data_IF_954093860861
#
_entry.id   IF_954093860861
#
_cell.length_a   1.000
_cell.length_b   1.000
_cell.length_c   1.000
_cell.angle_alpha   90.00
_cell.angle_beta   90.00
_cell.angle_gamma   90.00
#
_symmetry.space_group_name_H-M   'P 1'
#
loop_
_entity.id
_entity.type
_entity.pdbx_description
1 polymer ?
#
# COMPACT_ATOMS: atom_id res chain seq x y z
N UNK A 1 -12.25 13.31 -14.96
CA UNK A 1 -13.75 13.10 -14.76
C UNK A 1 -13.62 12.62 -13.07
N UNK A 2 -14.88 13.13 -12.48
CA UNK A 2 -15.54 13.02 -11.29
C UNK A 2 -16.82 12.45 -10.88
N UNK A 3 -17.16 11.74 -9.59
CA UNK A 3 -18.34 10.88 -9.56
C UNK A 3 -18.09 10.92 -8.18
N UNK A 4 -19.57 11.38 -7.99
CA UNK A 4 -19.88 12.22 -6.56
C UNK A 4 -20.86 11.85 -6.19
N UNK A 5 -21.77 11.08 -6.69
CA UNK A 5 -23.26 10.51 -6.70
C UNK A 5 -23.72 8.98 -6.11
N UNK A 6 -22.52 8.42 -7.19
CA UNK A 6 -22.85 6.87 -7.23
C UNK A 6 -22.42 6.49 -6.03
N UNK A 7 -22.67 5.41 -5.06
CA UNK A 7 -22.78 4.36 -4.47
C UNK A 7 -22.01 3.09 -5.03
N UNK A 8 -20.62 3.08 -4.64
CA UNK A 8 -20.21 2.11 -5.49
C UNK A 8 -20.25 0.97 -4.73
N UNK A 9 -21.32 -0.05 -4.77
CA UNK A 9 -21.11 -1.29 -4.18
C UNK A 9 -20.33 -2.58 -4.58
N UNK A 10 -19.76 -3.30 -3.43
CA UNK A 10 -18.16 -4.54 -3.76
C UNK A 10 -19.62 -5.20 -3.19
N UNK A 11 -19.87 -6.37 -4.46
CA UNK A 11 -21.08 -7.62 -4.07
C UNK A 11 -20.29 -8.28 -2.78
N UNK A 12 -21.62 -8.93 -2.40
CA UNK A 12 -21.86 -9.77 -1.41
C UNK A 12 -21.00 -10.76 -1.15
N UNK A 13 -20.06 -11.75 -1.77
CA UNK A 13 -19.12 -12.33 -1.61
C UNK A 13 -17.94 -12.11 -2.49
N UNK A 14 -16.64 -11.82 -1.50
CA UNK A 14 -15.08 -11.89 -2.49
C UNK A 14 -14.46 -13.21 -2.66
N UNK A 15 -14.35 -13.97 -3.87
CA UNK A 15 -13.28 -15.34 -3.96
C UNK A 15 -11.91 -14.62 -4.22
N UNK A 16 -11.46 -15.11 -3.99
CA UNK A 16 -9.52 -14.71 -4.57
C UNK A 16 -9.40 -15.31 -5.78
N UNK A 17 -9.90 -14.91 -6.77
CA UNK A 17 -9.97 -14.99 -8.40
C UNK A 17 -9.57 -14.36 -9.30
N UNK A 18 -8.69 -13.65 -10.00
CA UNK A 18 -9.00 -12.45 -11.19
C UNK A 18 -9.35 -10.92 -10.86
N UNK A 19 -8.42 -10.54 -11.26
CA UNK A 19 -8.89 -8.95 -11.53
C UNK A 19 -9.88 -8.67 -12.44
N UNK A 20 -10.78 -8.66 -12.67
CA UNK A 20 -12.48 -8.48 -13.59
C UNK A 20 -12.87 -6.94 -13.48
N UNK A 21 -12.92 -6.21 -14.41
CA UNK A 21 -13.01 -4.68 -14.80
C UNK A 21 -14.91 -4.88 -14.42
N UNK A 22 -15.06 -3.81 -14.11
CA UNK A 22 -16.03 -3.49 -14.33
C UNK A 22 -17.38 -3.53 -14.69
N UNK A 23 -18.24 -4.51 -14.45
CA UNK A 23 -19.63 -4.71 -14.42
C UNK A 23 -20.64 -4.97 -13.14
N UNK A 24 -21.34 -4.22 -13.13
CA UNK A 24 -22.55 -4.14 -12.05
C UNK A 24 -23.42 -4.82 -12.20
N UNK A 25 -23.15 -6.27 -12.50
CA UNK A 25 -23.88 -7.08 -12.46
C UNK A 25 -23.43 -7.89 -11.36
N UNK A 26 -25.21 -8.48 -10.60
CA UNK A 26 -24.98 -9.12 -8.85
C UNK A 26 -23.88 -10.40 -8.62
N UNK A 27 -23.37 -11.01 -9.68
CA UNK A 27 -22.66 -12.42 -9.56
C UNK A 27 -20.87 -12.33 -9.46
N UNK A 28 -20.40 -10.93 -10.31
CA UNK A 28 -18.78 -10.37 -9.80
C UNK A 28 -18.84 -9.67 -9.20
N UNK A 29 -18.25 -9.58 -7.97
CA UNK A 29 -18.02 -8.40 -7.27
C UNK A 29 -16.99 -7.60 -7.72
N UNK A 30 -16.69 -6.14 -7.96
CA UNK A 30 -16.15 -5.13 -8.41
C UNK A 30 -14.79 -5.47 -7.37
N UNK A 31 -13.79 -6.03 -8.07
CA UNK A 31 -12.54 -6.10 -7.34
C UNK A 31 -11.27 -5.48 -7.50
N UNK A 32 -11.58 -4.15 -8.35
CA UNK A 32 -10.77 -2.95 -8.38
C UNK A 32 -11.41 -2.01 -9.02
N UNK A 33 -10.89 -0.62 -8.93
CA UNK A 33 -10.67 0.34 -9.58
C UNK A 33 -10.14 0.34 -11.08
N UNK A 34 -10.20 1.13 -12.09
CA UNK A 34 -8.86 1.12 -13.31
C UNK A 34 -8.50 2.37 -13.77
N UNK A 35 -7.76 2.92 -14.11
CA UNK A 35 -7.73 4.17 -14.88
C UNK A 35 -6.30 3.94 -16.15
N UNK A 36 -6.82 3.45 -17.51
CA UNK A 36 -6.29 3.16 -18.56
C UNK A 36 -6.14 4.37 -19.58
N UNK A 37 -6.20 5.92 -19.21
CA UNK A 37 -6.36 6.58 -19.73
C UNK A 37 -5.13 7.16 -19.58
N UNK A 38 -4.68 7.56 -20.74
CA UNK A 38 -2.88 8.14 -21.19
C UNK A 38 -3.02 9.81 -20.41
N UNK A 39 -4.24 10.77 -21.01
CA UNK A 39 -4.56 11.49 -20.57
C UNK A 39 -4.90 12.39 -19.17
N UNK A 40 -6.28 11.63 -19.07
CA UNK A 40 -7.25 11.92 -18.39
C UNK A 40 -7.59 11.29 -16.53
N UNK A 41 -7.22 11.87 -16.16
CA UNK A 41 -7.27 11.65 -14.41
C UNK A 41 -8.92 11.28 -13.82
N UNK A 42 -9.05 10.53 -12.97
CA UNK A 42 -10.33 10.30 -12.47
C UNK A 42 -10.66 10.48 -10.76
N UNK A 43 -11.50 11.29 -9.94
CA UNK A 43 -11.96 11.73 -8.66
C UNK A 43 -13.17 10.96 -8.45
N UNK A 44 -12.78 10.06 -7.12
CA UNK A 44 -14.44 9.43 -6.72
C UNK A 44 -14.34 10.24 -5.43
N UNK A 45 -15.57 10.92 -5.39
CA UNK A 45 -15.74 11.52 -4.15
C UNK A 45 -16.74 10.30 -3.22
N UNK A 46 -17.47 10.04 -3.40
CA UNK A 46 -18.19 8.61 -3.07
C UNK A 46 -18.13 7.06 -2.11
N UNK A 47 -18.11 6.93 -1.18
CA UNK A 47 -17.75 6.09 -0.11
C UNK A 47 -18.37 4.84 -0.37
N UNK A 48 -17.40 3.94 -0.55
CA UNK A 48 -17.82 2.69 -0.66
C UNK A 48 -18.29 1.98 0.29
N UNK A 49 -19.04 1.02 -0.43
CA UNK A 49 -20.56 0.10 0.28
C UNK A 49 -19.93 -1.22 0.20
N UNK A 50 -19.27 -1.72 1.14
CA UNK A 50 -18.71 -2.77 1.21
C UNK A 50 -19.81 -3.89 2.01
N UNK A 51 -19.87 -5.09 1.06
CA UNK A 51 -21.05 -6.14 1.62
C UNK A 51 -20.06 -6.83 2.16
N UNK A 52 -21.08 -8.85 2.80
CA UNK A 52 -20.84 -9.22 3.56
C UNK A 52 -19.27 -10.02 2.52
N UNK A 53 -17.99 -10.21 3.92
CA UNK A 53 -16.92 -10.69 3.58
C UNK A 53 -16.29 -12.25 4.34
N UNK A 54 -16.72 -13.25 3.77
CA UNK A 54 -16.44 -14.18 3.99
C UNK A 54 -15.28 -14.80 4.68
N UNK A 55 -14.65 -15.66 5.69
CA UNK A 55 -13.69 -16.19 6.15
C UNK A 55 -12.35 -15.92 5.55
N UNK A 56 -11.52 -15.53 5.38
CA UNK A 56 -10.22 -15.49 4.57
C UNK A 56 -9.90 -14.10 4.37
N UNK A 57 -11.16 -13.28 4.74
CA UNK A 57 -10.33 -12.00 3.59
C UNK A 57 -10.87 -11.54 2.72
N UNK A 58 -10.71 -10.35 2.14
CA UNK A 58 -10.73 -9.98 0.74
C UNK A 58 -9.73 -9.08 0.19
N UNK A 59 -9.45 -8.37 -0.93
CA UNK A 59 -8.96 -6.90 -1.37
C UNK A 59 -9.50 -6.39 -2.31
N UNK A 60 -8.99 -4.78 -2.73
CA UNK A 60 -9.58 -4.05 -3.42
C UNK A 60 -8.71 -3.86 -4.04
N UNK A 61 -8.68 -3.19 -5.44
CA UNK A 61 -7.45 -2.86 -5.73
C UNK A 61 -7.66 -1.15 -6.49
N UNK A 62 -7.24 -0.96 -6.15
CA UNK A 62 -6.61 0.56 -7.38
C UNK A 62 -5.69 0.21 -7.97
N UNK A 63 -6.02 0.45 -9.48
CA UNK A 63 -4.87 -0.46 -10.87
C UNK A 63 -4.77 0.65 -12.03
N UNK A 64 -4.55 0.27 -13.25
CA UNK A 64 -4.21 0.78 -14.34
C UNK A 64 -2.87 1.62 -14.21
N UNK A 65 -2.76 2.19 -15.67
CA UNK A 65 -1.78 2.78 -16.18
C UNK A 65 -1.44 4.28 -16.20
N UNK A 66 -2.95 5.32 -16.30
CA UNK A 66 -2.65 6.48 -15.49
C UNK A 66 -1.90 7.06 -14.78
N UNK A 67 -0.94 7.99 -14.65
CA UNK A 67 0.36 8.23 -14.07
C UNK A 67 -0.12 9.71 -12.97
N UNK A 68 -1.44 9.77 -14.01
CA UNK A 68 -1.79 11.31 -13.19
C UNK A 68 -2.48 11.19 -11.52
N UNK A 69 -2.31 12.43 -11.46
CA UNK A 69 -3.48 12.00 -9.59
C UNK A 69 -4.79 11.81 -9.74
N UNK A 70 -4.75 10.11 -9.30
CA UNK A 70 -6.00 9.81 -9.65
C UNK A 70 -7.06 9.95 -7.84
N UNK A 71 -7.72 11.08 -7.38
CA UNK A 71 -8.08 10.65 -6.53
C UNK A 71 -9.11 9.71 -5.41
N UNK A 72 -9.41 8.81 -4.59
CA UNK A 72 -10.33 8.15 -4.10
C UNK A 72 -10.47 9.33 -2.47
N UNK A 73 -11.54 10.11 -2.76
CA UNK A 73 -12.12 10.91 -1.57
C UNK A 73 -13.24 9.95 -0.98
N UNK A 74 -13.81 9.29 -1.20
CA UNK A 74 -14.80 8.64 -0.52
C UNK A 74 -14.52 7.94 0.79
N UNK A 75 -14.99 7.53 1.48
CA UNK A 75 -14.32 6.61 3.09
C UNK A 75 -14.86 5.22 2.65
N UNK A 76 -13.45 4.48 2.77
CA UNK A 76 -13.03 2.91 2.85
C UNK A 76 -13.43 2.09 3.80
N UNK A 77 -14.84 1.66 4.02
CA UNK A 77 -15.09 1.00 5.58
C UNK A 77 -14.44 -0.33 5.70
N UNK A 78 -14.79 -0.93 6.71
CA UNK A 78 -14.05 -2.53 7.10
C UNK A 78 -15.46 -3.04 6.20
N UNK A 79 -15.48 -4.20 6.06
CA UNK A 79 -16.96 -5.37 6.28
C UNK A 79 -17.56 -5.47 7.65
N UNK A 80 -18.63 -5.28 7.33
CA UNK A 80 -19.36 -5.43 8.90
C UNK A 80 -19.71 -6.81 8.99
N UNK A 81 -19.43 -8.05 7.89
CA UNK A 81 -19.10 -9.41 8.50
C UNK A 81 -17.84 -10.26 8.82
N UNK A 82 -17.95 -10.95 9.62
CA UNK A 82 -16.28 -12.24 9.12
C UNK A 82 -15.08 -11.52 8.91
N UNK A 83 -14.78 -11.08 8.13
CA UNK A 83 -13.74 -11.36 6.59
C UNK A 83 -12.97 -9.76 7.01
N UNK A 84 -11.80 -9.24 7.16
CA UNK A 84 -11.28 -7.52 6.93
C UNK A 84 -11.22 -7.47 5.41
N UNK A 85 -11.52 -6.31 4.99
CA UNK A 85 -11.13 -5.48 3.99
C UNK A 85 -9.35 -5.05 3.60
N UNK A 86 -8.47 -5.71 2.97
CA UNK A 86 -7.58 -5.38 2.36
C UNK A 86 -7.72 -4.33 1.36
N UNK A 87 -7.08 -3.16 1.13
CA UNK A 87 -6.14 -2.54 -0.04
C UNK A 87 -4.89 -3.56 -0.96
N UNK A 88 -5.14 -3.24 -2.54
CA UNK A 88 -4.38 -2.85 -3.33
C UNK A 88 -4.28 -1.61 -4.09
N UNK A 89 -2.95 -1.87 -4.19
CA UNK A 89 -2.48 -1.07 -5.74
C UNK A 89 -1.52 -2.06 -6.73
N UNK A 90 -2.38 -1.59 -7.84
CA UNK A 90 -1.43 -2.73 -9.13
C UNK A 90 -1.72 -1.96 -10.33
N UNK A 91 -0.87 -2.05 -11.60
CA UNK A 91 -0.26 -1.64 -12.44
C UNK A 91 0.40 -0.50 -12.22
N UNK A 92 1.28 0.35 -13.49
CA UNK A 92 1.83 1.21 -13.24
C UNK A 92 1.75 2.58 -12.62
N UNK A 93 0.24 2.72 -12.76
CA UNK A 93 -0.44 4.10 -12.43
C UNK A 93 -0.60 4.50 -11.04
N UNK A 94 -0.65 5.79 -10.98
CA UNK A 94 -1.25 6.40 -9.32
C UNK A 94 -2.45 6.65 -9.30
N UNK A 95 -2.45 6.18 -7.84
CA UNK A 95 -3.87 6.46 -7.12
C UNK A 95 -3.35 7.28 -5.46
N UNK A 96 -4.33 8.12 -5.31
CA UNK A 96 -3.88 8.72 -3.51
C UNK A 96 -5.49 8.50 -2.89
N UNK A 97 -5.17 7.96 -1.86
CA UNK A 97 -6.01 8.02 -0.65
C UNK A 97 -6.29 9.27 0.09
N UNK A 98 -7.11 9.98 0.17
CA UNK A 98 -7.30 11.03 1.33
C UNK A 98 -7.81 11.47 2.07
N UNK A 99 -9.25 10.37 2.53
CA UNK A 99 -9.69 10.42 3.65
C UNK A 99 -9.12 9.20 4.66
N UNK A 100 -9.94 9.22 5.66
CA UNK A 100 -9.13 8.78 7.08
C UNK A 100 -10.60 7.23 6.54
N UNK A 101 -9.81 5.93 6.07
CA UNK A 101 -10.06 4.71 5.97
C UNK A 101 -10.38 3.85 7.12
N UNK A 102 -11.29 2.74 6.90
CA UNK A 102 -11.55 2.32 8.62
C UNK A 102 -11.42 0.86 7.96
N UNK A 103 -10.94 0.16 7.18
CA UNK A 103 -10.64 -1.11 6.94
C UNK A 103 -9.57 -1.78 7.68
N UNK A 104 -9.88 -2.85 8.08
CA UNK A 104 -9.00 -3.71 8.93
C UNK A 104 -8.21 -4.41 8.02
N UNK A 105 -8.11 -4.80 7.18
CA UNK A 105 -7.02 -5.74 6.41
C UNK A 105 -5.81 -4.81 5.72
N UNK A 106 -4.44 -5.69 5.34
CA UNK A 106 -3.53 -5.41 4.91
C UNK A 106 -3.86 -4.33 3.54
N UNK A 107 -2.54 -3.30 3.43
CA UNK A 107 -2.11 -2.60 2.35
C UNK A 107 -0.93 -3.35 1.36
N UNK A 108 -1.36 -3.70 -0.34
CA UNK A 108 -0.70 -4.41 -0.83
C UNK A 108 -0.32 -3.52 -2.07
N UNK A 109 0.96 -2.90 -2.25
CA UNK A 109 1.10 -2.36 -3.23
C UNK A 109 2.16 -3.30 -4.31
N UNK A 110 1.62 -3.57 -5.23
CA UNK A 110 1.97 -4.60 -6.47
C UNK A 110 3.06 -3.56 -6.92
N UNK A 111 2.19 -2.74 -7.38
CA UNK A 111 3.19 -2.07 -8.88
C UNK A 111 2.59 -0.86 -9.00
N UNK A 112 3.67 0.19 -8.96
CA UNK A 112 2.76 1.69 -9.57
C UNK A 112 2.98 2.42 -8.11
N UNK A 113 1.91 3.32 -7.65
CA UNK A 113 2.11 4.51 -6.76
C UNK A 113 0.78 4.59 -5.85
N UNK A 114 0.81 4.20 -4.60
CA UNK A 114 -0.15 4.73 -3.68
C UNK A 114 0.56 5.98 -3.15
N UNK A 115 -0.35 6.69 -2.92
CA UNK A 115 -0.22 8.18 -2.48
C UNK A 115 -1.05 8.52 -1.37
N UNK A 116 -0.37 9.30 -0.34
CA UNK A 116 -0.51 9.73 0.96
C UNK A 116 -1.15 10.91 1.69
N UNK A 117 -1.69 11.67 2.12
CA UNK A 117 -1.27 12.65 2.68
C UNK A 117 -1.42 13.04 4.19
N UNK A 118 -1.72 11.86 4.94
CA UNK A 118 -1.16 11.07 6.54
C UNK A 118 -1.41 9.87 6.14
N UNK A 119 -0.02 9.65 8.06
CA UNK A 119 0.08 7.89 7.97
C UNK A 119 -0.13 8.07 9.30
N UNK A 120 -0.69 7.22 10.35
CA UNK A 120 -0.84 6.98 11.71
C UNK A 120 -0.77 6.13 12.12
N UNK A 121 -1.04 5.72 13.26
CA UNK A 121 -0.87 4.49 13.98
C UNK A 121 -2.00 3.94 13.90
N UNK A 122 -1.83 2.64 13.68
CA UNK A 122 -2.75 1.35 13.62
C UNK A 122 -4.50 1.27 14.25
N UNK A 123 -4.37 1.81 15.35
CA UNK A 123 -5.71 2.10 15.83
C UNK A 123 -6.97 2.98 15.58
N UNK A 124 -5.93 3.96 14.60
CA UNK A 124 -6.68 5.20 13.53
C UNK A 124 -6.86 5.22 12.42
N UNK A 125 -8.27 5.62 12.08
CA UNK A 125 -8.91 6.02 11.07
C UNK A 125 -7.74 6.72 10.60
N UNK A 126 -7.20 5.94 9.01
CA UNK A 126 -6.76 6.95 8.00
C UNK A 126 -6.39 6.66 6.56
N UNK A 127 -5.46 7.21 6.02
CA UNK A 127 -5.62 6.76 4.29
C UNK A 127 -5.89 5.69 4.15
N UNK A 128 -4.85 5.09 4.72
CA UNK A 128 -4.14 3.83 4.46
C UNK A 128 -4.80 2.38 5.65
N UNK A 129 -6.04 2.88 6.20
CA UNK A 129 -6.76 1.97 6.62
C UNK A 129 -6.55 1.88 8.33
N UNK A 130 -6.49 1.32 9.08
CA UNK A 130 -6.70 0.43 10.25
C UNK A 130 -5.73 -1.18 10.13
N UNK A 131 -5.40 -1.59 8.80
CA UNK A 131 -4.24 -2.64 8.34
C UNK A 131 -3.02 -2.32 8.91
N UNK A 132 -2.39 -3.72 9.89
CA UNK A 132 -1.35 -3.36 10.68
C UNK A 132 -0.29 -3.93 9.47
N UNK A 133 -0.24 -3.97 8.42
CA UNK A 133 0.82 -3.82 6.87
C UNK A 133 0.78 -3.32 6.30
N UNK A 134 1.93 -2.82 5.39
CA UNK A 134 2.15 -2.13 3.99
C UNK A 134 2.69 -3.34 3.44
N UNK A 135 2.80 -4.05 1.87
CA UNK A 135 3.55 -4.95 1.58
C UNK A 135 4.04 -3.99 0.05
N UNK A 136 5.11 -3.84 -0.19
CA UNK A 136 5.62 -3.60 -1.14
C UNK A 136 6.00 -4.30 -2.79
N UNK A 137 6.15 -4.38 -3.63
CA UNK A 137 5.97 -5.60 -4.92
C UNK A 137 5.29 -7.09 -4.20
N UNK A 138 5.38 -7.44 -5.54
CA UNK A 138 5.18 -8.82 -5.20
C UNK A 138 5.82 -9.02 -7.02
N UNK A 139 6.06 -10.60 -7.30
CA UNK A 139 6.53 -11.56 -8.20
C UNK A 139 7.74 -10.71 -9.36
N UNK A 140 8.28 -9.66 -8.92
CA UNK A 140 9.18 -9.56 -9.21
C UNK A 140 9.15 -7.87 -9.92
N UNK A 141 7.55 -7.29 -9.50
CA UNK A 141 7.41 -6.23 -9.62
C UNK A 141 7.74 -5.24 -8.73
N UNK A 142 7.84 -3.54 -8.56
CA UNK A 142 7.92 -2.67 -7.45
C UNK A 142 6.69 -1.84 -7.60
N UNK A 143 6.12 -1.54 -6.27
CA UNK A 143 5.16 -0.56 -5.58
C UNK A 143 6.01 0.33 -4.95
N UNK A 144 5.12 1.56 -5.23
CA UNK A 144 5.89 2.47 -4.60
C UNK A 144 4.67 3.12 -3.73
N UNK A 145 4.89 3.26 -2.39
CA UNK A 145 4.09 4.26 -1.39
C UNK A 145 4.62 5.51 -1.17
N UNK A 146 3.84 6.31 -1.52
CA UNK A 146 4.46 7.65 -1.73
C UNK A 146 3.77 8.83 -0.42
N UNK A 147 4.84 9.74 0.29
CA UNK A 147 3.58 10.22 1.15
C UNK A 147 4.00 11.85 0.71
N UNK A 148 3.00 12.69 0.59
CA UNK A 148 3.07 13.90 0.30
C UNK A 148 2.46 15.16 0.85
N UNK A 149 2.17 14.45 2.18
CA UNK A 149 1.43 14.94 3.24
C UNK A 149 2.27 16.60 4.24
N UNK A 150 1.75 17.51 4.34
CA UNK A 150 2.73 19.05 4.31
C UNK A 150 3.02 18.64 6.19
N UNK A 151 2.43 18.06 6.91
CA UNK A 151 2.67 17.83 8.30
C UNK A 151 3.26 16.48 8.75
N UNK A 152 4.15 16.32 9.91
CA UNK A 152 4.93 15.33 10.53
C UNK A 152 3.78 14.11 10.38
N UNK A 153 4.25 12.70 10.02
CA UNK A 153 3.14 11.69 10.33
C UNK A 153 4.14 10.45 10.64
N UNK A 154 3.42 9.69 11.39
CA UNK A 154 4.36 8.88 12.18
C UNK A 154 3.46 7.34 11.79
N UNK A 155 3.72 6.08 11.55
CA UNK A 155 3.28 4.66 11.43
C UNK A 155 3.87 4.04 12.09
N UNK A 156 3.27 2.98 13.15
CA UNK A 156 3.16 1.68 13.59
C UNK A 156 3.22 0.23 12.53
N UNK A 157 2.42 0.70 11.78
CA UNK A 157 2.83 -0.51 10.46
C UNK A 157 4.17 -1.04 10.17
N UNK A 158 3.64 -2.16 9.61
CA UNK A 158 4.90 -3.05 9.65
C UNK A 158 4.90 -3.32 7.94
N UNK A 159 6.44 -3.14 7.34
CA UNK A 159 6.61 -3.23 6.47
C UNK A 159 6.77 -4.60 5.83
N UNK A 160 6.15 -5.17 4.93
CA UNK A 160 6.65 -6.20 3.61
C UNK A 160 7.27 -5.70 2.72
N UNK A 161 8.65 -6.76 2.37
CA UNK A 161 9.06 -6.10 0.89
C UNK A 161 8.96 -7.39 -0.16
N UNK A 162 8.14 -7.86 -0.84
CA UNK A 162 8.02 -8.47 -1.58
C UNK A 162 6.92 -9.26 -1.15
N UNK A 163 6.66 -10.75 -1.30
CA UNK A 163 5.57 -11.36 -0.85
C UNK A 163 5.73 -12.53 0.22
N UNK A 164 5.13 -12.34 0.94
CA UNK A 164 5.66 -13.75 2.52
C UNK A 164 4.89 -14.86 1.98
N UNK A 165 4.61 -15.38 0.80
CA UNK A 165 3.81 -16.67 1.01
C UNK A 165 4.70 -17.24 -0.41
N UNK A 166 4.88 -16.14 -1.26
CA UNK A 166 5.95 -16.88 -2.51
C UNK A 166 7.45 -16.20 -2.50
N UNK A 167 8.36 -17.30 -2.18
CA UNK A 167 9.42 -16.80 -1.84
C UNK A 167 10.68 -17.33 -2.36
N UNK A 168 10.12 -17.46 -3.51
CA UNK A 168 11.41 -16.83 -4.85
C UNK A 168 11.70 -15.42 -5.64
N UNK A 169 10.73 -14.85 -5.05
CA UNK A 169 9.96 -13.52 -5.84
C UNK A 169 11.44 -12.13 -5.29
N UNK A 170 11.84 -11.72 -6.78
CA UNK A 170 12.78 -10.50 -6.68
C UNK A 170 12.13 -9.53 -6.94
N UNK A 171 10.68 -9.66 -6.21
CA UNK A 171 9.64 -7.94 -5.84
C UNK A 171 10.65 -6.96 -4.83
N UNK A 172 10.30 -5.87 -5.44
CA UNK A 172 11.02 -5.02 -5.19
C UNK A 172 9.76 -3.87 -4.48
N UNK A 173 10.33 -2.50 -2.88
CA UNK A 173 9.53 -1.84 -2.46
C UNK A 173 10.32 -0.37 -2.83
N UNK A 174 9.77 0.93 -2.80
CA UNK A 174 9.65 1.80 -2.84
C UNK A 174 8.80 2.63 -2.01
N UNK A 175 9.77 3.42 -0.53
CA UNK A 175 8.77 4.41 0.13
C UNK A 175 9.37 5.77 0.02
N UNK A 176 8.86 6.69 -0.71
CA UNK A 176 9.11 8.09 -1.31
C UNK A 176 8.31 9.15 -0.20
N UNK A 177 9.19 9.78 0.23
CA UNK A 177 8.69 10.89 0.94
C UNK A 177 8.60 12.31 0.11
N UNK A 178 7.80 12.73 -1.02
CA UNK A 178 7.36 13.79 -1.62
C UNK A 178 6.84 15.15 -0.57
N UNK A 179 6.64 15.24 0.36
CA UNK A 179 5.98 15.85 0.92
C UNK A 179 7.34 17.38 1.20
N UNK A 180 6.47 18.85 0.90
CA UNK A 180 7.38 20.02 1.26
C UNK A 180 8.10 20.09 2.63
N UNK A 181 7.19 19.81 3.50
CA UNK A 181 7.91 19.81 4.69
C UNK A 181 7.73 18.71 6.01
N UNK A 182 6.29 18.18 5.84
CA UNK A 182 6.11 16.95 6.55
C UNK A 182 7.31 15.83 6.71
N UNK A 183 8.26 15.18 7.86
CA UNK A 183 8.60 14.20 7.83
C UNK A 183 8.13 13.05 7.78
N UNK A 184 8.38 11.62 7.92
CA UNK A 184 7.64 10.95 8.04
C UNK A 184 8.57 9.71 8.59
N UNK A 185 7.78 9.25 9.62
CA UNK A 185 8.17 8.35 11.03
C UNK A 185 7.64 6.88 10.63
N UNK A 186 8.53 5.71 10.50
CA UNK A 186 8.13 4.79 10.94
C UNK A 186 8.41 4.06 12.27
N UNK A 187 7.79 3.88 13.03
CA UNK A 187 7.93 3.52 14.54
C UNK A 187 7.79 2.13 15.17
N UNK A 188 7.48 1.04 13.96
CA UNK A 188 7.46 -0.32 14.00
C UNK A 188 8.55 -0.38 14.12
N UNK A 189 9.20 -1.89 15.48
CA UNK A 189 10.27 -2.19 15.57
C UNK A 189 10.43 -3.75 15.71
N UNK A 190 10.77 -4.51 14.84
CA UNK A 190 11.52 -4.25 13.53
C UNK A 190 10.59 -3.81 12.63
N UNK A 191 11.51 -2.66 11.45
CA UNK A 191 10.80 -2.10 10.25
C UNK A 191 9.96 -3.14 9.77
N UNK A 192 10.59 -4.42 9.20
CA UNK A 192 10.23 -4.72 8.13
C UNK A 192 9.90 -6.52 8.37
N UNK A 193 9.03 -7.08 8.11
CA UNK A 193 9.16 -8.30 8.56
C UNK A 193 9.64 -9.41 7.73
N UNK A 194 10.27 -10.45 8.46
CA UNK A 194 11.05 -11.48 7.81
C UNK A 194 9.93 -12.33 7.35
N UNK A 195 10.02 -12.89 6.12
CA UNK A 195 9.32 -14.16 5.46
C UNK A 195 9.85 -15.82 6.46
N UNK A 196 8.44 -16.34 6.12
CA UNK A 196 8.46 -17.77 7.28
C UNK A 196 9.75 -18.63 6.72
N UNK A 197 10.15 -19.39 7.43
CA UNK A 197 10.89 -20.06 7.43
C UNK A 197 11.28 -21.20 6.30
N UNK A 198 10.81 -21.30 5.12
CA UNK A 198 11.08 -21.70 3.28
C UNK A 198 12.05 -20.74 2.83
N UNK A 199 13.13 -21.04 3.21
CA UNK A 199 14.36 -20.69 2.66
C UNK A 199 14.24 -20.07 1.14
N UNK A 200 14.45 -18.44 1.02
CA UNK A 200 14.58 -17.66 -0.23
C UNK A 200 16.14 -17.70 -0.08
N UNK A 201 16.42 -17.72 -1.26
CA UNK A 201 18.06 -17.16 -1.93
C UNK A 201 18.12 -15.63 -2.47
N UNK A 202 17.01 -14.87 -2.75
CA UNK A 202 16.46 -13.97 -3.31
C UNK A 202 16.84 -12.65 -2.72
N UNK A 203 17.83 -11.79 -3.09
CA UNK A 203 17.73 -10.66 -2.36
C UNK A 203 16.78 -9.68 -3.06
N UNK A 204 16.21 -8.81 -2.32
CA UNK A 204 15.36 -8.15 -2.59
C UNK A 204 15.64 -6.46 -1.99
N UNK A 205 15.41 -5.08 -3.06
CA UNK A 205 15.45 -4.30 -2.82
C UNK A 205 14.37 -3.48 -2.22
N UNK A 206 14.62 -2.37 -1.13
CA UNK A 206 14.14 -1.42 -0.94
C UNK A 206 14.40 -0.02 -1.01
N UNK A 207 14.05 0.56 -1.99
CA UNK A 207 14.36 1.98 -2.17
C UNK A 207 13.80 3.01 -0.95
N UNK A 208 14.53 3.82 -0.47
CA UNK A 208 14.16 5.22 0.40
C UNK A 208 14.50 6.36 -0.78
N UNK A 209 13.47 6.71 -0.85
CA UNK A 209 13.11 7.93 -1.94
C UNK A 209 12.82 9.04 -1.34
N UNK A 210 12.97 10.31 -2.39
CA UNK A 210 12.02 11.36 -2.29
C UNK A 210 12.96 13.15 -2.00
N UNK A 211 12.12 14.12 -1.80
CA UNK A 211 12.01 15.26 -1.84
C UNK A 211 12.79 15.93 -0.58
N UNK A 212 11.91 15.45 0.32
CA UNK A 212 11.92 16.24 2.00
C UNK A 212 13.11 15.68 2.48
N UNK A 213 13.52 16.92 2.91
CA UNK A 213 15.03 16.94 3.34
C UNK A 213 14.85 17.06 5.11
N UNK A 214 13.54 17.04 5.67
CA UNK A 214 13.47 17.13 7.05
C UNK A 214 14.07 15.39 7.46
N UNK A 215 13.60 15.12 8.87
CA UNK A 215 14.15 13.83 9.43
C UNK A 215 13.52 12.53 8.76
N UNK A 216 12.94 11.98 7.94
CA UNK A 216 12.48 10.78 7.87
C UNK A 216 12.95 9.43 8.41
N UNK A 217 12.46 9.09 9.32
CA UNK A 217 13.00 8.09 10.10
C UNK A 217 12.27 6.82 10.04
N UNK A 218 13.00 5.63 9.79
CA UNK A 218 13.05 4.50 10.25
C UNK A 218 13.27 3.89 11.67
N UNK A 219 12.42 3.95 13.05
CA UNK A 219 12.86 3.66 13.89
C UNK A 219 13.19 1.74 14.42
N UNK A 220 13.05 1.44 13.65
CA UNK A 220 13.12 0.14 13.95
C UNK A 220 14.23 -0.47 12.70
N UNK A 221 14.95 -1.92 13.16
CA UNK A 221 16.04 -2.60 12.62
C UNK A 221 15.30 -2.96 10.79
N UNK A 222 15.88 -2.06 10.03
CA UNK A 222 15.69 -2.94 8.85
C UNK A 222 16.83 -4.20 8.55
N UNK A 223 15.86 -5.41 8.76
CA UNK A 223 15.92 -6.52 8.67
C UNK A 223 16.89 -7.36 7.56
N UNK A 224 17.60 -8.28 7.14
CA UNK A 224 17.71 -9.30 6.27
C UNK A 224 16.22 -10.09 5.67
N UNK A 225 16.22 -10.69 4.70
CA UNK A 225 14.94 -11.28 4.43
C UNK A 225 14.73 -12.55 5.06
N UNK A 226 16.56 -13.49 4.75
CA UNK A 226 16.60 -14.53 5.58
C UNK A 226 18.16 -14.07 5.99
N UNK A 227 18.08 -14.25 7.26
CA UNK A 227 19.58 -14.31 7.87
C UNK A 227 20.55 -14.65 6.97
N UNK A 228 21.63 -14.59 6.77
CA UNK A 228 22.42 -15.41 5.73
C UNK A 228 22.50 -15.64 4.76
N UNK A 229 20.90 -15.60 3.90
CA UNK A 229 20.62 -16.19 2.80
C UNK A 229 19.84 -15.28 1.76
N UNK A 230 19.39 -14.69 2.25
CA UNK A 230 18.38 -13.13 1.21
C UNK A 230 18.73 -12.33 1.97
N UNK A 231 19.38 -11.34 1.61
CA UNK A 231 19.54 -9.68 1.81
C UNK A 231 18.55 -8.53 1.29
N UNK A 232 18.43 -7.95 2.15
CA UNK A 232 17.55 -6.49 1.80
C UNK A 232 18.59 -5.26 1.17
N UNK A 233 18.77 -5.65 -0.33
CA UNK A 233 19.60 -4.02 -0.35
C UNK A 233 18.82 -3.22 -0.58
N UNK A 234 19.64 -2.12 0.33
CA UNK A 234 19.15 -0.80 0.96
C UNK A 234 19.68 -0.04 -0.39
N UNK A 235 18.69 0.88 -0.88
CA UNK A 235 18.82 1.81 -2.05
C UNK A 235 18.73 3.27 -1.33
N UNK A 236 19.27 4.58 -1.40
CA UNK A 236 18.61 5.87 -1.95
C UNK A 236 18.82 6.56 -2.53
N UNK A 237 17.22 6.96 -2.93
CA UNK A 237 17.14 7.75 -4.36
C UNK A 237 16.40 9.24 -3.62
N UNK A 238 16.78 10.10 -4.89
CA UNK A 238 16.44 10.98 -4.76
C UNK A 238 17.56 12.43 -3.69
N UNK A 239 16.75 13.85 -3.02
CA UNK A 239 17.36 14.69 -2.73
C UNK A 239 16.98 14.93 -0.84
N UNK A 240 16.35 13.79 -0.27
CA UNK A 240 15.73 13.77 0.80
C UNK A 240 16.40 12.97 1.67
N UNK A 241 16.38 13.05 3.27
CA UNK A 241 16.85 13.12 4.09
C UNK A 241 16.24 11.04 4.65
N UNK A 242 16.62 10.18 5.21
CA UNK A 242 16.14 9.07 5.41
C UNK A 242 17.20 8.70 6.74
N UNK A 243 16.53 8.46 7.81
CA UNK A 243 17.48 8.53 9.66
C UNK A 243 17.16 7.06 9.75
N UNK A 244 18.00 6.13 10.02
CA UNK A 244 18.22 4.68 10.00
C UNK A 244 18.35 4.56 11.22
N UNK A 245 17.42 4.39 12.75
CA UNK A 245 17.34 4.26 13.91
C UNK A 245 17.72 3.19 14.66
N UNK A 246 17.74 1.91 13.98
CA UNK A 246 17.84 0.83 14.56
C UNK A 246 19.12 0.11 14.39
N UNK A 247 19.16 -0.93 14.97
CA UNK A 247 20.63 -1.98 14.29
C UNK A 247 20.02 -2.98 13.11
N UNK A 248 20.56 -2.00 11.89
CA UNK A 248 20.63 -3.11 10.77
C UNK A 248 21.18 -4.40 10.45
N UNK A 249 20.64 -5.48 9.73
CA UNK A 249 21.17 -6.08 9.25
C UNK A 249 21.46 -6.54 7.48
N UNK A 250 20.64 -5.05 6.92
CA UNK A 250 20.93 -5.66 5.40
C UNK A 250 22.04 -5.58 5.00
#
# INVERSE_FOLDING_TARGET
MVFSTRQINIGSTFGNANAGIFDGGGVNPINSFQNNSAANTVTFNSNLSIGAIVAGGGSFFFAGSNTGNNPFAGIIPNSTSGGNLGIGKSGTGKWILTNANSYLGNVIITEGTLSVGKMDVVANNQPLGKGPRIQLGNSGTSGTLEFTGATDSSTDKQIVIGNLTNNNQVGAGSIVNNSPTGALTFSNSPFNLISGTTVTTVDRTLTLGGNNTGNNTISGAIQDHVTGAAQIILTKAGAGTWILGGVNTY
#
